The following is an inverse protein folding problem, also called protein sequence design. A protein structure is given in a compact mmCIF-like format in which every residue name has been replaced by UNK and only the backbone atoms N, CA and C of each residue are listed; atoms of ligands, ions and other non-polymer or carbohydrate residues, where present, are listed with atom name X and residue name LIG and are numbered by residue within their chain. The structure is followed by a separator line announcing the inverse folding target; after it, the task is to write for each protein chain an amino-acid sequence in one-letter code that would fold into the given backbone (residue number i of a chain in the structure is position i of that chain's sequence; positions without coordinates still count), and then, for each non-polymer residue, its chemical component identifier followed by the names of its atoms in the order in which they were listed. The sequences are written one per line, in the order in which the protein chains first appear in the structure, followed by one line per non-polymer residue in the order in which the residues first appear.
data_IF_173487918319
#
_entry.id   IF_173487918319
#
_cell.length_a   1.000
_cell.length_b   1.000
_cell.length_c   1.000
_cell.angle_alpha   90.00
_cell.angle_beta   90.00
_cell.angle_gamma   90.00
#
_symmetry.space_group_name_H-M   'P 1'
#
loop_
_entity.id
_entity.type
_entity.pdbx_description
1 polymer ?
#
# COMPACT_ATOMS: atom_id res chain seq x y z
N UNK A 1 -29.48 -16.60 -0.04
CA UNK A 1 -27.68 -15.73 0.08
C UNK A 1 -27.14 -16.59 1.34
N UNK A 2 -25.47 -17.75 1.01
CA UNK A 2 -25.39 -18.14 1.85
C UNK A 2 -25.07 -17.73 3.11
N UNK A 3 -25.03 -17.95 4.03
CA UNK A 3 -24.29 -17.31 5.69
C UNK A 3 -23.34 -16.21 5.70
N UNK A 4 -22.71 -16.48 4.87
CA UNK A 4 -21.54 -15.32 5.27
C UNK A 4 -21.68 -13.94 4.08
N UNK A 5 -23.05 -14.00 3.63
CA UNK A 5 -23.30 -13.10 2.72
C UNK A 5 -24.10 -11.88 3.53
N UNK A 6 -25.16 -12.61 4.13
CA UNK A 6 -25.86 -12.33 4.98
C UNK A 6 -25.02 -11.32 6.11
N UNK A 7 -24.43 -12.07 6.90
CA UNK A 7 -23.10 -11.61 7.53
C UNK A 7 -22.77 -10.05 7.29
N UNK A 8 -21.62 -10.22 5.81
CA UNK A 8 -21.28 -8.95 4.88
C UNK A 8 -22.16 -7.77 4.73
N UNK A 9 -23.37 -8.31 4.58
CA UNK A 9 -24.50 -7.14 3.75
C UNK A 9 -24.64 -6.40 5.55
N UNK A 10 -24.33 -7.05 6.40
CA UNK A 10 -25.28 -6.55 7.77
C UNK A 10 -23.94 -5.56 8.21
N UNK A 11 -22.73 -6.18 8.10
CA UNK A 11 -21.29 -5.35 8.31
C UNK A 11 -21.17 -4.04 7.86
N UNK A 12 -22.07 -3.73 6.59
CA UNK A 12 -21.86 -2.42 6.00
C UNK A 12 -22.43 -1.75 6.56
N UNK A 13 -24.08 -1.72 7.19
CA UNK A 13 -24.54 -0.97 7.82
C UNK A 13 -23.86 -0.16 8.66
N UNK A 14 -23.98 1.39 8.71
CA UNK A 14 -23.83 2.05 10.31
C UNK A 14 -24.34 1.86 11.28
N UNK A 15 -23.19 1.69 12.81
CA UNK A 15 -24.19 1.05 13.86
C UNK A 15 -24.11 -0.63 14.05
N UNK A 16 -23.68 -1.25 12.79
CA UNK A 16 -23.01 -2.94 12.97
C UNK A 16 -22.24 -3.01 14.41
N UNK A 17 -22.53 -3.67 15.51
CA UNK A 17 -21.48 -4.35 16.06
C UNK A 17 -21.48 -5.38 15.89
N UNK A 18 -19.69 -5.85 15.89
CA UNK A 18 -19.30 -6.95 15.91
C UNK A 18 -19.34 -7.82 16.90
N UNK A 19 -20.19 -8.81 16.79
CA UNK A 19 -20.55 -10.37 17.65
C UNK A 19 -18.91 -10.76 17.70
N UNK A 20 -18.59 -10.71 19.37
CA UNK A 20 -17.91 -11.80 19.77
C UNK A 20 -18.33 -13.19 19.85
N UNK A 21 -17.62 -14.27 19.02
CA UNK A 21 -17.63 -15.50 19.58
C UNK A 21 -16.35 -15.50 20.40
N UNK A 22 -17.14 -16.33 21.44
CA UNK A 22 -16.36 -16.23 22.47
C UNK A 22 -15.22 -17.94 22.37
N UNK A 23 -16.69 -18.99 21.66
CA UNK A 23 -16.24 -20.16 21.11
C UNK A 23 -15.07 -20.36 20.25
N UNK A 24 -15.08 -19.54 19.13
CA UNK A 24 -14.34 -19.35 17.93
C UNK A 24 -13.10 -18.24 18.71
N UNK A 25 -13.16 -18.28 19.84
CA UNK A 25 -11.98 -16.98 20.63
C UNK A 25 -12.10 -15.33 19.45
N UNK A 26 -12.96 -15.23 18.19
CA UNK A 26 -12.97 -14.23 17.00
C UNK A 26 -13.25 -13.09 17.88
N UNK A 27 -12.64 -11.72 17.13
CA UNK A 27 -13.75 -10.64 17.60
C UNK A 27 -13.50 -9.69 16.44
N UNK A 28 -13.64 -8.59 16.14
CA UNK A 28 -14.06 -8.05 15.20
C UNK A 28 -12.79 -7.80 13.94
N UNK A 29 -13.34 -7.95 13.05
CA UNK A 29 -12.29 -8.03 11.49
C UNK A 29 -10.90 -6.77 11.89
N UNK A 30 -10.12 -7.42 11.45
CA UNK A 30 -9.14 -6.03 11.37
C UNK A 30 -9.28 -5.64 9.71
N UNK A 31 -8.61 -4.70 9.12
CA UNK A 31 -8.57 -3.49 7.82
C UNK A 31 -7.35 -3.42 7.77
N UNK A 32 -6.56 -4.00 6.49
CA UNK A 32 -5.75 -3.54 5.77
C UNK A 32 -6.00 -3.52 4.36
N UNK A 33 -6.08 -2.12 4.36
CA UNK A 33 -6.87 -1.62 2.50
C UNK A 33 -5.95 -2.05 1.77
N UNK A 34 -4.16 -2.11 1.95
CA UNK A 34 -3.10 -2.23 1.03
C UNK A 34 -2.24 -3.07 0.88
N UNK A 35 -1.86 -3.78 -0.17
CA UNK A 35 -1.46 -4.98 -0.62
C UNK A 35 0.35 -4.62 -0.09
N UNK A 36 1.29 -5.98 0.37
CA UNK A 36 3.09 -5.64 0.26
C UNK A 36 3.56 -4.72 -1.19
N UNK A 37 4.19 -3.90 -0.68
CA UNK A 37 5.37 -3.14 -1.35
C UNK A 37 5.95 -3.92 -2.72
N UNK A 38 5.83 -4.11 -3.69
CA UNK A 38 6.33 -4.64 -4.95
C UNK A 38 8.01 -4.87 -4.56
N UNK A 39 8.86 -6.19 -5.19
CA UNK A 39 10.00 -6.31 -4.71
C UNK A 39 11.14 -4.92 -4.71
N UNK A 40 11.60 -4.66 -3.47
CA UNK A 40 12.97 -3.32 -3.45
C UNK A 40 12.24 -2.52 -3.34
N UNK A 41 10.26 -2.38 -2.93
CA UNK A 41 10.03 -1.21 -2.80
C UNK A 41 9.57 -1.12 -1.31
N UNK A 42 9.85 0.01 -0.30
CA UNK A 42 9.17 -0.14 1.13
C UNK A 42 8.09 0.79 1.09
N UNK A 43 7.39 0.40 2.24
CA UNK A 43 6.33 1.28 2.40
C UNK A 43 6.20 2.30 3.27
N UNK A 44 5.57 3.61 2.49
CA UNK A 44 6.20 4.97 2.96
C UNK A 44 4.81 5.74 2.74
N UNK A 45 4.75 7.02 3.19
CA UNK A 45 4.05 8.09 3.36
C UNK A 45 4.12 8.77 1.61
N UNK A 46 2.70 8.85 1.35
CA UNK A 46 3.24 10.29 0.29
C UNK A 46 3.60 11.38 1.17
N UNK A 47 4.62 12.04 0.35
CA UNK A 47 5.49 13.08 0.87
C UNK A 47 4.54 14.37 -0.32
N UNK A 48 3.39 15.51 0.50
CA UNK A 48 2.88 16.34 0.00
C UNK A 48 3.62 17.56 -0.19
N UNK A 49 4.89 17.11 -1.01
CA UNK A 49 5.21 18.54 -1.69
C UNK A 49 6.10 20.07 -0.88
N UNK A 50 5.88 19.67 0.13
CA UNK A 50 6.65 20.19 1.05
C UNK A 50 7.11 20.11 2.34
N UNK A 51 8.00 20.01 2.73
CA UNK A 51 9.07 19.36 3.99
C UNK A 51 9.68 18.48 4.09
N UNK A 52 10.64 18.42 4.80
CA UNK A 52 11.56 17.35 5.36
C UNK A 52 10.97 17.33 6.84
N UNK A 53 9.81 15.94 6.65
CA UNK A 53 9.10 15.80 7.77
C UNK A 53 8.88 14.17 7.64
N UNK A 54 9.93 13.39 8.68
CA UNK A 54 9.95 12.57 9.79
C UNK A 54 8.77 11.39 8.78
N UNK A 55 9.46 10.40 8.16
CA UNK A 55 8.87 8.98 7.50
C UNK A 55 8.23 8.64 8.48
N UNK A 56 8.39 8.10 10.02
CA UNK A 56 7.27 7.83 10.91
C UNK A 56 6.30 8.05 11.40
N UNK A 57 5.31 9.03 10.95
CA UNK A 57 4.67 9.81 11.85
C UNK A 57 3.48 8.78 11.31
N UNK A 58 2.85 7.95 11.88
CA UNK A 58 1.85 7.40 12.33
C UNK A 58 0.38 7.10 11.64
N UNK A 59 0.26 7.59 10.15
CA UNK A 59 -0.40 7.33 9.16
C UNK A 59 -0.35 6.14 8.38
N UNK A 60 -1.07 5.79 7.55
CA UNK A 60 -1.32 5.06 6.50
C UNK A 60 -0.51 4.80 5.59
N UNK A 61 0.66 3.47 5.67
CA UNK A 61 1.41 4.05 4.40
C UNK A 61 0.72 3.57 2.84
N UNK A 62 0.45 4.35 2.29
CA UNK A 62 -0.18 4.58 1.00
C UNK A 62 0.53 4.36 -0.01
N UNK A 63 2.21 4.41 -0.37
CA UNK A 63 2.66 4.85 -1.19
C UNK A 63 3.79 3.85 -1.00
N UNK A 64 4.36 3.17 -2.00
CA UNK A 64 5.34 2.45 -1.93
C UNK A 64 7.39 3.43 -2.78
N UNK A 65 8.18 3.57 -1.61
CA UNK A 65 9.32 4.21 -2.51
C UNK A 65 10.52 3.44 -2.96
N UNK A 66 11.32 3.86 -3.25
CA UNK A 66 12.64 3.04 -3.62
C UNK A 66 13.34 4.08 -4.49
N UNK A 67 14.61 4.00 -3.90
CA UNK A 67 15.69 4.97 -4.09
C UNK A 67 16.69 3.99 -5.11
N UNK A 68 17.01 4.60 -5.96
CA UNK A 68 17.50 3.79 -7.17
C UNK A 68 18.47 4.20 -7.66
N UNK A 69 20.10 4.05 -8.25
CA UNK A 69 20.61 4.69 -9.20
C UNK A 69 20.66 4.27 -10.42
N UNK A 70 19.89 5.98 -11.36
CA UNK A 70 19.50 5.57 -12.78
C UNK A 70 21.18 5.55 -13.59
N UNK A 71 21.75 6.07 -13.44
CA UNK A 71 23.27 5.82 -14.07
C UNK A 71 23.99 4.62 -14.27
N UNK A 72 23.34 3.45 -13.19
CA UNK A 72 23.72 2.36 -13.13
C UNK A 72 23.38 1.71 -14.39
N UNK A 73 22.61 1.50 -14.59
CA UNK A 73 21.79 1.53 -15.93
C UNK A 73 21.15 2.45 -16.64
N UNK A 74 21.36 3.34 -16.97
CA UNK A 74 20.85 4.91 -17.54
C UNK A 74 19.45 4.34 -19.04
N UNK A 75 19.92 3.17 -19.30
CA UNK A 75 18.90 2.48 -20.64
C UNK A 75 17.71 1.84 -20.18
N UNK A 76 17.61 0.99 -18.80
CA UNK A 76 16.80 0.21 -18.53
C UNK A 76 15.97 1.19 -17.83
N UNK A 77 16.60 2.29 -17.15
CA UNK A 77 15.97 3.51 -16.37
C UNK A 77 14.49 3.55 -17.37
N UNK A 78 15.23 4.66 -18.33
CA UNK A 78 14.22 5.55 -19.10
C UNK A 78 13.12 3.98 -19.74
N UNK A 79 13.32 2.95 -20.52
CA UNK A 79 12.45 2.27 -20.59
C UNK A 79 11.39 1.96 -19.49
N UNK A 80 11.97 1.75 -18.54
CA UNK A 80 10.88 1.52 -17.16
C UNK A 80 9.84 3.09 -16.98
N UNK A 81 10.62 3.96 -16.97
CA UNK A 81 10.52 5.31 -16.34
C UNK A 81 10.58 6.76 -17.14
N UNK A 82 11.00 6.64 -18.57
CA UNK A 82 11.51 7.39 -19.76
C UNK A 82 9.88 7.99 -19.91
N UNK A 83 8.58 7.60 -19.98
CA UNK A 83 7.78 7.68 -20.56
C UNK A 83 6.80 8.33 -19.25
N UNK A 84 6.60 9.92 -19.14
CA UNK A 84 6.00 10.60 -18.31
C UNK A 84 4.77 10.64 -18.40
N UNK A 85 4.27 10.46 -19.29
CA UNK A 85 2.69 10.03 -19.39
C UNK A 85 2.35 9.13 -18.34
N UNK A 86 2.49 7.85 -18.93
CA UNK A 86 2.89 6.13 -18.85
C UNK A 86 2.56 6.44 -17.16
N UNK A 87 3.78 7.48 -16.56
CA UNK A 87 4.12 7.28 -15.23
C UNK A 87 3.05 8.06 -14.63
N UNK A 88 2.23 9.10 -14.94
CA UNK A 88 1.11 9.52 -14.31
C UNK A 88 0.35 9.18 -13.99
N UNK A 89 -0.18 8.67 -15.09
CA UNK A 89 -1.40 7.83 -15.15
C UNK A 89 -1.20 6.44 -14.47
N UNK A 90 -0.10 5.93 -14.05
CA UNK A 90 0.29 5.44 -12.92
C UNK A 90 0.26 5.87 -11.31
N UNK A 91 0.11 7.00 -11.42
CA UNK A 91 0.70 7.23 -10.47
C UNK A 91 2.13 7.50 -9.94
N UNK A 92 3.34 7.52 -10.58
CA UNK A 92 4.10 6.92 -10.19
C UNK A 92 5.14 8.71 -10.16
N UNK A 93 6.01 8.72 -9.56
CA UNK A 93 6.74 10.05 -9.10
C UNK A 93 8.45 9.67 -9.13
N UNK A 94 8.68 10.79 -9.87
CA UNK A 94 10.27 10.30 -9.70
C UNK A 94 10.92 11.64 -9.19
N UNK A 95 11.34 11.84 -8.08
CA UNK A 95 12.44 12.88 -7.30
C UNK A 95 13.61 12.66 -7.58
N UNK A 96 14.61 13.33 -7.73
CA UNK A 96 15.89 13.51 -7.72
C UNK A 96 16.28 14.17 -6.01
N UNK A 97 17.71 13.12 -5.89
CA UNK A 97 17.87 13.39 -4.83
C UNK A 97 19.13 14.55 -4.41
N UNK A 98 19.31 15.17 -5.24
CA UNK A 98 20.62 15.99 -5.53
C UNK A 98 20.32 16.88 -6.77
N UNK A 99 19.23 17.37 -6.94
CA UNK A 99 19.09 18.25 -8.15
C UNK A 99 19.66 19.72 -7.98
N UNK A 100 20.36 20.16 -8.45
CA UNK A 100 20.69 21.52 -8.87
C UNK A 100 19.86 22.34 -10.00
N UNK A 101 19.27 22.67 -9.82
CA UNK A 101 18.32 23.35 -10.53
C UNK A 101 18.78 23.51 -12.32
N UNK A 102 18.00 22.46 -12.57
CA UNK A 102 18.41 22.75 -14.50
C UNK A 102 17.62 21.37 -15.21
N UNK A 103 16.63 22.34 -16.15
CA UNK A 103 15.59 21.72 -16.45
C UNK A 103 15.72 20.24 -17.35
N UNK A 104 14.97 19.36 -16.58
CA UNK A 104 15.08 17.75 -17.26
C UNK A 104 15.66 17.01 -17.12
N UNK A 105 15.26 15.83 -16.22
CA UNK A 105 15.82 14.88 -15.99
C UNK A 105 17.84 14.84 -15.91
N UNK A 106 17.82 16.03 -14.73
CA UNK A 106 19.05 16.76 -14.52
C UNK A 106 20.18 15.11 -14.06
N UNK A 107 21.36 15.77 -14.41
CA UNK A 107 22.90 14.85 -13.25
C UNK A 107 22.71 14.13 -12.82
N UNK A 108 21.65 14.01 -11.97
CA UNK A 108 21.34 13.86 -10.62
C UNK A 108 21.54 11.76 -10.87
N UNK A 109 22.48 10.96 -10.52
CA UNK A 109 22.50 9.93 -10.47
C UNK A 109 21.13 8.96 -9.86
N UNK A 110 20.83 9.58 -8.29
CA UNK A 110 20.01 8.96 -7.80
C UNK A 110 18.94 9.81 -7.14
N UNK A 111 17.75 9.32 -7.62
CA UNK A 111 16.49 9.26 -7.76
C UNK A 111 15.29 8.69 -6.86
N UNK A 112 14.72 8.91 -5.87
CA UNK A 112 13.15 8.07 -5.39
C UNK A 112 12.02 8.05 -6.66
N UNK A 113 11.88 6.65 -6.60
CA UNK A 113 10.95 6.42 -7.31
C UNK A 113 9.52 6.48 -6.44
N UNK A 114 8.56 7.05 -6.40
CA UNK A 114 7.07 6.83 -5.52
C UNK A 114 6.28 6.27 -6.23
N UNK A 115 5.18 4.94 -6.08
CA UNK A 115 4.02 4.81 -7.02
C UNK A 115 2.78 4.68 -5.58
N UNK A 116 2.05 4.45 -5.88
CA UNK A 116 0.59 4.56 -5.63
C UNK A 116 0.70 2.85 -4.51
N UNK A 117 0.36 2.38 -3.46
CA UNK A 117 0.46 1.02 -2.96
C UNK A 117 -0.94 0.45 -3.72
N UNK A 118 -0.49 -0.62 -4.14
CA UNK A 118 -1.55 -1.64 -4.85
C UNK A 118 -2.44 -2.21 -3.74
N UNK A 119 -3.95 -1.70 -3.76
CA UNK A 119 -5.28 -1.95 -2.91
C UNK A 119 -5.24 -3.75 -2.65
N UNK A 120 -5.58 -4.08 -1.53
CA UNK A 120 -6.17 -5.66 -1.16
C UNK A 120 -7.35 -5.42 -2.08
N UNK A 121 -7.46 -6.51 -2.70
CA UNK A 121 -8.99 -7.29 -3.10
C UNK A 121 -10.05 -7.75 -1.93
N UNK A 122 -9.46 -7.86 -0.77
CA UNK A 122 -9.78 -8.75 0.28
C UNK A 122 -9.52 -7.76 1.62
N UNK A 123 -9.99 -6.16 1.55
CA UNK A 123 -9.03 -5.70 2.69
C UNK A 123 -9.03 -5.99 4.18
N UNK A 124 -10.77 -6.40 4.47
CA UNK A 124 -10.63 -7.38 5.56
C UNK A 124 -9.91 -8.49 6.06
N UNK A 125 -9.95 -9.02 7.57
CA UNK A 125 -9.48 -10.22 7.96
C UNK A 125 -9.80 -10.27 9.55
N UNK A 126 -10.33 -11.86 9.48
CA UNK A 126 -10.24 -12.23 10.91
C UNK A 126 -9.17 -13.01 11.28
N UNK A 127 -8.40 -12.83 12.14
CA UNK A 127 -7.50 -13.81 13.22
C UNK A 127 -8.39 -14.96 14.12
N UNK A 128 -7.97 -16.23 13.34
CA UNK A 128 -9.16 -17.16 14.23
C UNK A 128 -7.87 -18.35 14.41
N UNK A 129 -8.14 -18.42 16.01
CA UNK A 129 -6.94 -19.93 16.40
C UNK A 129 -7.09 -21.06 15.78
N UNK A 130 -6.84 -21.57 15.20
CA UNK A 130 -6.40 -23.19 15.02
C UNK A 130 -6.54 -24.11 16.07
N UNK A 131 -6.65 -25.04 16.34
CA UNK A 131 -7.07 -26.52 17.54
C UNK A 131 -5.31 -26.34 18.15
N UNK A 132 -4.43 -25.73 17.56
CA UNK A 132 -3.04 -25.83 18.49
C UNK A 132 -3.02 -24.46 18.81
N UNK A 133 -3.77 -23.52 18.77
CA UNK A 133 -3.83 -22.19 19.23
C UNK A 133 -2.60 -20.97 18.08
N UNK A 134 -2.87 -21.49 17.16
CA UNK A 134 -2.11 -20.38 15.75
C UNK A 134 -3.12 -19.55 15.46
N UNK A 135 -3.16 -18.29 15.83
CA UNK A 135 -3.78 -17.62 14.65
C UNK A 135 -3.51 -18.12 13.33
N UNK A 136 -4.68 -18.05 12.46
CA UNK A 136 -5.05 -17.74 10.88
C UNK A 136 -5.52 -17.14 10.45
N UNK A 137 -4.55 -16.62 9.33
CA UNK A 137 -5.75 -15.09 8.61
C UNK A 137 -6.48 -15.51 7.84
N UNK A 138 -7.46 -15.43 7.48
CA UNK A 138 -8.80 -15.82 6.99
C UNK A 138 -8.82 -14.02 6.42
N UNK A 139 -9.07 -13.28 4.98
CA UNK A 139 -9.41 -12.66 4.48
C UNK A 139 -10.52 -12.58 3.95
N UNK A 140 -11.22 -11.11 3.44
CA UNK A 140 -12.19 -10.96 2.65
C UNK A 140 -12.63 -9.72 2.19
N UNK A 141 -13.70 -9.57 1.51
CA UNK A 141 -14.08 -8.14 1.08
C UNK A 141 -15.86 -8.19 1.73
N UNK A 142 -16.07 -6.39 2.00
CA UNK A 142 -17.71 -6.36 2.33
C UNK A 142 -17.75 -6.06 0.98
N UNK A 143 -17.48 -5.39 0.15
CA UNK A 143 -17.78 -5.17 -1.65
C UNK A 143 -18.10 -5.93 -2.18
N UNK A 144 -18.45 -7.45 -1.66
CA UNK A 144 -19.42 -7.99 -2.87
C UNK A 144 -20.34 -7.66 -3.74
#
# INVERSE_FOLDING_TARGET
MPPMQKLISAMKKPGFSWPICEEAKAGKPGHEPFEDCPAGFQAGRASSGRDNDSLFGGGEAIVCTKTVNQCSNRGAFRTLYGNERANQQAGITIRELNSNNDNGFGNSCQVVITQPRPMRADPYYFDIPNDKGVKERHWFNLNL
#
